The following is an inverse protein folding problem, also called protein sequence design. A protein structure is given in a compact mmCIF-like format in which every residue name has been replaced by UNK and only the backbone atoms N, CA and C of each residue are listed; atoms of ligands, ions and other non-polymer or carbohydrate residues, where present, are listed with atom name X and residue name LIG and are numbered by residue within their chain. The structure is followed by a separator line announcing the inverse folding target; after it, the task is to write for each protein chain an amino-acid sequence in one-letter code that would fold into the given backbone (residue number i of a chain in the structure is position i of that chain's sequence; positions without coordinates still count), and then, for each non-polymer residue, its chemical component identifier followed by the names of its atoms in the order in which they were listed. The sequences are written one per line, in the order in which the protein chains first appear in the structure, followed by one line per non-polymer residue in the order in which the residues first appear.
data_IF_463245865711
#
_entry.id   IF_463245865711
#
_cell.length_a   1.000
_cell.length_b   1.000
_cell.length_c   1.000
_cell.angle_alpha   90.00
_cell.angle_beta   90.00
_cell.angle_gamma   90.00
#
_symmetry.space_group_name_H-M   'P 1'
#
loop_
_entity.id
_entity.type
_entity.pdbx_description
1 polymer ?
#
# COMPACT_ATOMS: atom_id res chain seq x y z
N UNK A 1 -55.35 -23.67 -23.10
CA UNK A 1 -54.90 -24.37 -22.67
C UNK A 1 -53.36 -24.44 -22.83
N UNK A 2 -53.03 -23.03 -22.86
CA UNK A 2 -51.27 -22.62 -23.55
C UNK A 2 -50.57 -21.58 -23.06
N UNK A 3 -50.40 -21.14 -21.33
CA UNK A 3 -50.13 -20.32 -20.33
C UNK A 3 -49.34 -21.01 -19.21
N UNK A 4 -49.20 -22.28 -19.40
CA UNK A 4 -48.87 -22.17 -18.04
C UNK A 4 -46.86 -23.36 -18.37
N UNK A 5 -47.23 -23.76 -19.29
CA UNK A 5 -45.33 -23.66 -20.03
C UNK A 5 -44.28 -22.76 -20.09
N UNK A 6 -45.04 -21.59 -20.84
CA UNK A 6 -44.55 -20.22 -21.04
C UNK A 6 -44.23 -19.79 -19.67
N UNK A 7 -45.26 -19.21 -18.92
CA UNK A 7 -45.14 -18.61 -17.40
C UNK A 7 -44.07 -19.52 -16.43
N UNK A 8 -44.30 -20.95 -16.43
CA UNK A 8 -43.34 -21.60 -15.74
C UNK A 8 -41.78 -21.24 -16.79
N UNK A 9 -41.61 -21.20 -17.65
CA UNK A 9 -40.20 -21.19 -18.44
C UNK A 9 -39.38 -19.70 -17.99
N UNK A 10 -40.63 -18.42 -18.27
CA UNK A 10 -39.98 -17.32 -17.77
C UNK A 10 -39.73 -17.36 -15.96
N UNK A 11 -40.43 -17.58 -15.18
CA UNK A 11 -40.15 -17.90 -13.82
C UNK A 11 -38.58 -18.87 -13.71
N UNK A 12 -38.53 -19.69 -14.31
CA UNK A 12 -37.09 -20.39 -14.05
C UNK A 12 -35.97 -19.40 -14.73
N UNK A 13 -36.24 -18.94 -15.81
CA UNK A 13 -35.41 -17.61 -16.91
C UNK A 13 -35.21 -16.76 -15.46
N UNK A 14 -36.53 -16.05 -14.81
CA UNK A 14 -35.98 -14.69 -13.76
C UNK A 14 -35.16 -15.95 -12.66
N UNK A 15 -35.73 -16.55 -11.85
CA UNK A 15 -34.72 -17.33 -11.40
C UNK A 15 -33.47 -17.76 -11.28
N UNK A 16 -33.04 -18.09 -12.34
CA UNK A 16 -31.97 -18.06 -12.85
C UNK A 16 -31.03 -16.57 -13.08
N UNK A 17 -31.49 -15.72 -13.77
CA UNK A 17 -30.84 -14.77 -13.43
C UNK A 17 -30.62 -13.94 -11.97
N UNK A 18 -31.74 -14.09 -11.10
CA UNK A 18 -31.55 -13.69 -9.88
C UNK A 18 -30.46 -14.73 -9.17
N UNK A 19 -30.36 -15.98 -9.06
CA UNK A 19 -29.17 -16.63 -8.81
C UNK A 19 -28.22 -16.48 -9.31
N UNK A 20 -27.77 -15.86 -10.86
CA UNK A 20 -26.62 -15.69 -11.15
C UNK A 20 -25.73 -14.31 -10.73
N UNK A 21 -27.11 -13.06 -10.09
CA UNK A 21 -26.91 -11.67 -9.85
C UNK A 21 -26.52 -11.86 -8.42
N UNK A 22 -26.93 -12.81 -7.76
CA UNK A 22 -26.72 -13.12 -6.29
C UNK A 22 -25.31 -13.54 -6.34
N UNK A 23 -25.00 -14.71 -6.75
CA UNK A 23 -24.18 -15.32 -6.78
C UNK A 23 -23.03 -14.23 -7.14
N UNK A 24 -23.14 -13.21 -8.27
CA UNK A 24 -22.06 -12.00 -8.43
C UNK A 24 -21.89 -11.39 -7.13
N UNK A 25 -23.11 -10.96 -6.91
CA UNK A 25 -22.61 -9.81 -5.55
C UNK A 25 -22.03 -10.71 -4.25
N UNK A 26 -22.26 -11.79 -4.33
CA UNK A 26 -21.70 -12.54 -2.92
C UNK A 26 -20.48 -12.78 -3.49
N UNK A 27 -19.79 -13.01 -4.77
CA UNK A 27 -18.64 -13.07 -5.31
C UNK A 27 -17.91 -11.70 -4.85
N UNK A 28 -18.47 -10.37 -4.85
CA UNK A 28 -17.85 -8.89 -4.95
C UNK A 28 -17.90 -9.25 -3.08
N UNK A 29 -19.09 -9.49 -2.36
CA UNK A 29 -18.71 -9.17 -1.41
C UNK A 29 -17.16 -10.10 -0.71
N UNK A 30 -17.18 -11.14 -0.87
CA UNK A 30 -16.15 -11.99 -0.26
C UNK A 30 -15.04 -10.93 -1.11
N UNK A 31 -14.68 -10.68 -2.62
CA UNK A 31 -13.60 -10.24 -2.75
C UNK A 31 -13.11 -9.02 -1.93
N UNK A 32 -14.49 -8.36 -1.59
CA UNK A 32 -13.88 -6.61 -0.87
C UNK A 32 -13.81 -6.78 0.34
N UNK A 33 -14.32 -7.65 1.42
CA UNK A 33 -13.92 -8.98 2.71
C UNK A 33 -11.99 -9.15 2.24
N UNK A 34 -11.98 -9.96 1.66
CA UNK A 34 -10.46 -10.99 1.13
C UNK A 34 -9.75 -8.99 1.29
N UNK A 35 -9.89 -8.20 0.27
CA UNK A 35 -9.19 -6.45 0.45
C UNK A 35 -8.80 -5.87 1.51
N UNK A 36 -9.90 -6.62 2.39
CA UNK A 36 -9.51 -5.11 3.88
C UNK A 36 -9.00 -6.03 4.25
N UNK A 37 -9.31 -7.22 4.91
CA UNK A 37 -8.47 -8.33 5.11
C UNK A 37 -6.74 -8.05 5.16
N UNK A 38 -6.18 -8.59 3.84
CA UNK A 38 -4.92 -8.10 3.07
C UNK A 38 -4.43 -6.95 3.98
N UNK A 39 -5.44 -5.74 3.56
CA UNK A 39 -4.93 -4.50 4.23
C UNK A 39 -4.85 -3.91 5.43
N UNK A 40 -5.70 -4.71 6.30
CA UNK A 40 -5.32 -4.57 7.76
C UNK A 40 -4.44 -5.28 7.99
N UNK A 41 -4.14 -6.57 7.46
CA UNK A 41 -2.30 -7.37 7.74
C UNK A 41 -1.85 -6.80 7.47
N UNK A 42 -1.39 -5.76 5.87
CA UNK A 42 -0.67 -5.07 5.81
C UNK A 42 0.15 -3.88 6.55
N UNK A 43 -1.27 -3.18 7.36
CA UNK A 43 -1.00 -1.92 8.02
C UNK A 43 -0.24 -2.88 9.29
N UNK A 44 -0.87 -3.62 10.03
CA UNK A 44 -0.26 -4.93 11.14
C UNK A 44 0.68 -4.92 10.92
N UNK A 45 1.59 -5.26 9.71
CA UNK A 45 2.95 -5.70 9.63
C UNK A 45 4.42 -4.11 9.26
N UNK A 46 3.16 -3.06 9.05
CA UNK A 46 4.12 -1.70 8.91
C UNK A 46 4.17 -1.33 10.22
N UNK A 47 3.40 -1.43 10.97
CA UNK A 47 3.23 -0.97 12.91
C UNK A 47 4.39 -2.01 13.34
N UNK A 48 4.20 -3.89 13.25
CA UNK A 48 5.41 -4.99 13.48
C UNK A 48 6.75 -4.51 13.22
N UNK A 49 7.18 -3.64 11.88
CA UNK A 49 8.24 -3.89 11.44
C UNK A 49 8.84 -2.38 11.95
N UNK A 50 8.09 -1.39 12.34
CA UNK A 50 8.02 -0.25 12.64
C UNK A 50 8.87 -0.49 14.42
N UNK A 51 7.86 -1.12 15.20
CA UNK A 51 8.53 -1.23 16.34
C UNK A 51 9.47 -2.07 16.50
N UNK A 52 9.79 -3.06 15.88
CA UNK A 52 11.00 -3.92 15.80
C UNK A 52 12.16 -3.00 15.18
N UNK A 53 12.23 -2.29 14.40
CA UNK A 53 13.20 -0.88 14.09
C UNK A 53 13.26 -0.43 15.05
N UNK A 54 12.33 0.23 15.86
CA UNK A 54 12.88 1.12 17.38
C UNK A 54 13.66 0.36 18.01
N UNK A 55 13.01 -0.68 18.47
CA UNK A 55 13.78 -1.54 19.22
C UNK A 55 15.96 -2.12 19.03
N UNK A 56 15.51 -2.28 17.53
CA UNK A 56 16.97 -1.83 16.76
C UNK A 56 17.42 -0.57 16.84
N UNK A 57 16.98 0.39 16.72
CA UNK A 57 17.40 1.82 16.79
C UNK A 57 18.21 1.86 18.56
N UNK A 58 17.43 1.37 19.51
CA UNK A 58 17.49 1.60 20.28
C UNK A 58 18.72 1.18 20.82
N UNK A 59 18.54 -0.24 21.13
CA UNK A 59 20.13 -0.63 21.05
C UNK A 59 21.38 -0.40 20.58
N UNK A 60 21.18 0.22 19.52
CA UNK A 60 22.50 1.02 18.83
C UNK A 60 22.65 2.42 19.58
N UNK A 61 21.50 2.95 19.68
CA UNK A 61 21.42 4.39 20.33
C UNK A 61 22.50 4.72 21.72
N UNK A 62 21.91 3.02 23.03
CA UNK A 62 22.12 3.08 23.94
C UNK A 62 23.85 2.39 23.77
N UNK A 63 23.91 1.77 23.44
CA UNK A 63 25.78 0.66 22.90
C UNK A 63 26.88 2.23 22.38
N UNK A 64 25.50 3.09 21.49
CA UNK A 64 26.61 4.05 20.91
C UNK A 64 26.54 5.36 22.12
N UNK A 65 26.07 5.61 22.87
CA UNK A 65 25.90 6.33 24.09
C UNK A 65 26.78 6.16 25.16
N UNK A 66 27.37 4.83 25.82
CA UNK A 66 27.95 3.84 26.00
C UNK A 66 29.67 4.07 25.58
N UNK A 67 29.78 3.80 24.75
CA UNK A 67 31.26 4.42 23.54
C UNK A 67 31.32 6.05 23.63
N UNK A 68 30.64 6.53 23.76
CA UNK A 68 30.98 7.75 23.13
C UNK A 68 31.31 8.69 24.50
N UNK A 69 30.46 8.16 25.43
CA UNK A 69 31.10 8.69 26.95
C UNK A 69 31.97 8.30 27.96
N UNK A 70 32.12 6.67 27.45
CA UNK A 70 33.67 6.34 27.56
C UNK A 70 34.88 6.99 27.07
N UNK A 71 34.46 7.28 25.55
CA UNK A 71 35.56 8.53 25.31
C UNK A 71 35.53 9.72 25.25
N UNK A 72 34.89 10.13 25.78
CA UNK A 72 34.65 11.67 26.59
C UNK A 72 35.28 11.48 28.03
N UNK A 73 35.23 10.08 28.42
CA UNK A 73 36.01 10.41 29.91
C UNK A 73 37.56 10.64 29.87
N UNK A 74 37.79 9.54 28.71
CA UNK A 74 39.08 9.62 28.04
C UNK A 74 39.95 10.82 27.85
N UNK A 75 39.17 11.16 26.46
CA UNK A 75 39.46 12.53 25.79
C UNK A 75 39.28 14.23 26.40
N UNK A 76 38.31 14.29 27.40
CA UNK A 76 37.43 15.31 28.07
C UNK A 76 37.19 16.06 26.71
N UNK A 77 37.02 15.90 25.42
CA UNK A 77 36.46 17.27 24.44
C UNK A 77 35.08 16.97 24.20
N UNK A 78 34.46 17.98 24.65
CA UNK A 78 32.93 18.25 24.55
C UNK A 78 32.33 17.28 23.28
N UNK A 79 33.48 17.79 22.18
CA UNK A 79 32.39 17.16 20.52
C UNK A 79 32.45 16.00 20.03
N UNK A 80 32.82 15.21 21.26
CA UNK A 80 32.84 13.58 20.60
C UNK A 80 30.98 13.46 21.38
N UNK A 81 30.91 14.39 22.20
CA UNK A 81 29.15 13.53 22.55
C UNK A 81 28.13 14.54 21.45
N UNK A 82 28.80 14.82 20.22
CA UNK A 82 28.35 15.95 18.97
C UNK A 82 26.76 15.04 18.03
N UNK A 83 27.82 13.52 18.21
CA UNK A 83 26.30 12.72 17.10
C UNK A 83 25.60 12.26 18.39
N UNK A 84 25.48 12.37 19.42
CA UNK A 84 24.24 12.27 20.04
C UNK A 84 23.00 13.01 20.01
N UNK A 85 22.45 13.99 19.90
CA UNK A 85 22.19 15.05 19.35
C UNK A 85 21.16 14.75 18.01
N UNK A 86 21.99 14.37 16.66
CA UNK A 86 21.05 14.12 15.92
C UNK A 86 20.37 12.56 16.11
N UNK A 87 21.06 11.67 16.77
CA UNK A 87 20.83 10.72 16.40
C UNK A 87 19.42 10.42 17.87
N UNK A 88 19.47 11.32 18.88
CA UNK A 88 18.47 11.44 20.11
C UNK A 88 16.90 11.79 19.19
N UNK A 89 17.28 12.70 18.10
CA UNK A 89 16.04 13.41 17.34
C UNK A 89 15.56 12.18 16.35
N UNK A 90 16.19 11.33 16.09
CA UNK A 90 16.01 10.06 15.13
C UNK A 90 15.45 9.36 16.02
N UNK A 91 15.74 9.01 16.76
CA UNK A 91 15.20 8.09 18.13
C UNK A 91 14.09 8.81 18.54
N UNK A 92 13.84 9.42 18.94
CA UNK A 92 12.38 10.60 19.52
C UNK A 92 11.35 10.35 18.63
N UNK A 93 11.81 10.16 17.09
CA UNK A 93 10.74 10.46 16.07
C UNK A 93 10.21 8.84 15.73
N UNK A 94 10.98 7.36 16.05
CA UNK A 94 11.37 6.48 15.47
C UNK A 94 9.72 5.82 16.94
N UNK A 95 10.39 7.04 18.43
CA UNK A 95 9.36 6.46 19.00
C UNK A 95 8.09 6.86 18.76
N UNK A 96 7.63 7.85 18.47
CA UNK A 96 6.15 8.57 18.26
C UNK A 96 5.77 7.68 16.79
N UNK A 97 6.87 7.04 16.12
CA UNK A 97 5.99 6.37 14.89
C UNK A 97 5.47 5.14 15.11
N UNK A 98 6.67 4.68 16.31
CA UNK A 98 6.27 3.16 16.78
C UNK A 98 4.74 2.75 17.79
N UNK A 99 5.22 3.98 18.43
CA UNK A 99 3.90 3.84 20.00
C UNK A 99 3.18 4.99 20.34
N UNK A 100 3.44 6.32 19.52
CA UNK A 100 2.65 7.64 19.78
C UNK A 100 1.75 8.15 18.65
N UNK A 101 1.42 8.83 18.25
CA UNK A 101 0.54 9.89 17.43
C UNK A 101 0.81 9.76 16.24
N UNK A 102 2.33 9.70 15.72
CA UNK A 102 2.50 10.46 14.24
C UNK A 102 1.74 9.36 13.28
N UNK A 103 1.54 8.21 13.74
CA UNK A 103 0.58 7.66 12.63
C UNK A 103 -0.81 8.19 12.56
N UNK A 104 -1.18 8.11 13.07
CA UNK A 104 -2.51 9.45 13.37
C UNK A 104 -2.11 10.46 12.45
N UNK A 105 -0.92 11.20 12.64
CA UNK A 105 -0.96 12.50 11.73
C UNK A 105 -0.86 12.58 10.46
N UNK A 106 -0.15 11.48 10.06
CA UNK A 106 -0.13 11.05 8.87
C UNK A 106 -0.87 10.36 7.98
N UNK A 107 -2.24 10.20 9.18
CA UNK A 107 -3.31 9.34 8.25
C UNK A 107 -4.35 10.81 7.79
N UNK A 108 -4.48 11.45 9.21
CA UNK A 108 -4.75 12.89 8.95
C UNK A 108 -4.80 13.62 7.70
N UNK A 109 -3.38 13.31 7.31
CA UNK A 109 -2.71 14.46 6.09
C UNK A 109 -2.94 13.84 5.18
N UNK A 110 -2.99 12.16 4.61
CA UNK A 110 -3.25 11.56 4.28
C UNK A 110 -4.98 11.76 3.46
N UNK A 111 -5.60 11.57 4.62
CA UNK A 111 -6.93 12.20 4.29
C UNK A 111 -7.29 13.48 3.63
N UNK A 112 -6.61 14.53 4.17
CA UNK A 112 -6.87 15.71 3.68
C UNK A 112 -6.24 15.86 1.91
N UNK A 113 -5.19 15.09 2.06
CA UNK A 113 -4.80 15.14 0.63
C UNK A 113 -5.58 14.45 -0.28
N UNK A 114 -6.47 13.53 -0.01
CA UNK A 114 -7.46 12.95 -0.94
C UNK A 114 -8.85 13.57 -1.00
N UNK A 115 -8.87 14.85 -0.16
CA UNK A 115 -10.08 15.29 -0.29
C UNK A 115 -9.86 16.40 -0.83
N UNK A 116 -9.11 17.47 -0.54
CA UNK A 116 -8.59 18.53 -0.37
C UNK A 116 -7.07 18.81 -1.36
N UNK A 117 -6.67 17.83 -1.85
CA UNK A 117 -5.53 18.03 -2.71
C UNK A 117 -5.42 17.20 -4.12
N UNK A 118 -6.65 16.69 -4.71
CA UNK A 118 -6.59 15.64 -5.44
C UNK A 118 -5.65 16.06 -6.77
N UNK A 119 -5.31 17.26 -6.99
CA UNK A 119 -4.59 17.24 -8.15
C UNK A 119 -2.88 16.57 -8.11
N UNK A 120 -2.64 16.41 -6.75
CA UNK A 120 -1.09 16.08 -6.60
C UNK A 120 -1.31 14.37 -6.55
N UNK A 121 -2.40 13.69 -6.91
CA UNK A 121 -2.92 12.35 -7.06
C UNK A 121 -3.07 11.92 -8.15
N UNK A 122 -2.91 13.24 -9.39
CA UNK A 122 -3.19 12.59 -10.79
C UNK A 122 -2.11 12.06 -11.62
N UNK A 123 -2.03 11.06 -12.03
CA UNK A 123 -0.70 10.50 -12.44
C UNK A 123 -0.38 11.32 -13.76
N UNK A 124 0.89 11.34 -13.85
CA UNK A 124 1.55 12.01 -15.17
C UNK A 124 1.02 11.68 -16.73
N UNK A 125 0.29 12.49 -17.32
CA UNK A 125 -0.40 12.57 -18.71
C UNK A 125 -2.02 11.55 -18.22
N UNK A 126 -2.58 11.95 -17.28
CA UNK A 126 -3.41 11.48 -16.71
C UNK A 126 -4.37 9.93 -16.72
N UNK A 127 -5.10 9.33 -16.53
CA UNK A 127 -5.82 8.04 -16.43
C UNK A 127 -6.11 7.81 -17.90
N UNK A 128 -4.87 6.24 -18.08
CA UNK A 128 -5.50 5.77 -19.49
C UNK A 128 -7.15 5.20 -19.54
N UNK A 129 -7.39 6.65 -20.79
CA UNK A 129 -8.82 5.86 -21.46
C UNK A 129 -8.65 4.45 -22.23
N UNK A 130 -9.73 3.56 -22.33
CA UNK A 130 -9.66 2.64 -23.31
C UNK A 130 -9.23 3.00 -24.17
N UNK A 131 -9.54 4.02 -25.22
CA UNK A 131 -9.20 4.25 -26.49
C UNK A 131 -6.78 4.55 -26.33
N UNK A 132 -6.77 4.84 -25.03
CA UNK A 132 -5.21 5.03 -25.32
C UNK A 132 -4.78 3.42 -25.07
N UNK A 133 -5.18 2.44 -24.23
CA UNK A 133 -5.04 1.09 -24.65
C UNK A 133 -5.20 0.91 -25.33
N UNK A 134 -6.35 0.95 -26.56
CA UNK A 134 -6.29 0.14 -27.69
C UNK A 134 -4.75 0.85 -28.86
N UNK A 135 -4.79 1.63 -28.53
CA UNK A 135 -3.87 2.30 -29.40
C UNK A 135 -2.43 1.50 -28.86
N UNK A 136 -2.36 1.38 -27.94
CA UNK A 136 -0.91 0.48 -27.28
C UNK A 136 -0.96 -0.88 -27.31
N UNK A 137 -2.21 -1.67 -27.45
CA UNK A 137 -2.18 -2.91 -28.17
C UNK A 137 -1.96 -2.83 -29.60
N UNK A 138 -2.04 -2.18 -30.59
CA UNK A 138 -2.15 -1.82 -31.87
C UNK A 138 -0.62 -1.50 -31.93
N UNK A 139 -0.57 -0.45 -31.50
CA UNK A 139 1.45 -0.94 -31.48
C UNK A 139 2.13 -1.68 -30.99
N UNK A 140 2.10 -2.22 -30.01
CA UNK A 140 2.90 -3.55 -29.87
C UNK A 140 2.54 -4.66 -30.78
N UNK A 141 1.70 -5.04 -31.06
CA UNK A 141 0.66 -5.61 -32.24
C UNK A 141 2.34 -5.44 -33.73
N UNK A 142 2.49 -4.13 -33.65
CA UNK A 142 2.88 -3.55 -35.31
C UNK A 142 4.21 -3.61 -35.00
N UNK A 143 5.00 -3.28 -33.60
CA UNK A 143 6.50 -3.70 -32.98
C UNK A 143 6.78 -5.25 -33.44
N UNK A 144 5.95 -6.12 -33.03
CA UNK A 144 5.97 -7.90 -33.04
C UNK A 144 5.94 -7.98 -34.27
N UNK A 145 5.44 -7.21 -35.46
CA UNK A 145 5.49 -7.51 -36.85
C UNK A 145 6.92 -6.88 -37.28
N UNK A 146 7.27 -5.67 -37.10
CA UNK A 146 8.48 -5.39 -37.61
C UNK A 146 9.54 -6.13 -36.87
N UNK A 147 10.05 -6.29 -35.42
CA UNK A 147 10.82 -7.06 -35.19
C UNK A 147 10.41 -8.67 -34.31
N UNK A 148 10.41 -8.67 -35.70
CA UNK A 148 10.23 -11.10 -34.81
C UNK A 148 11.45 -11.08 -34.38
N UNK A 149 11.35 -11.61 -33.37
CA UNK A 149 11.69 -12.01 -32.36
C UNK A 149 12.40 -13.41 -32.81
N UNK A 150 13.94 -13.02 -33.46
CA UNK A 150 14.31 -14.79 -33.42
C UNK A 150 14.78 -14.88 -32.66
N UNK A 151 14.20 -16.44 -32.19
CA UNK A 151 15.10 -17.44 -31.23
C UNK A 151 15.67 -17.23 -31.18
N UNK A 152 16.66 -17.12 -30.12
CA UNK A 152 18.02 -16.92 -29.36
C UNK A 152 18.51 -18.91 -29.02
N UNK A 153 19.08 -19.41 -30.52
CA UNK A 153 19.67 -20.97 -30.61
C UNK A 153 20.53 -21.25 -29.11
#
# INVERSE_FOLDING_TARGET
MGNYFTVNMEENFKRNHEFITEMNSIKLERQLQMRQQLKEREVALEIAASRELFFWYGAFYVTSLFLLSAAYKRNKKIGLLSPIVPLSFIMAYQTDLAYGTKRNRIKAEAEHIMQFEKDLLEPPLGVPSVASIDIAREQNEEKRLLHPVIPTL
#
